data_IF_968413788097
#
_entry.id   IF_968413788097
#
_cell.length_a   1.000
_cell.length_b   1.000
_cell.length_c   1.000
_cell.angle_alpha   90.00
_cell.angle_beta   90.00
_cell.angle_gamma   90.00
#
_symmetry.space_group_name_H-M   'P 1'
#
loop_
_entity.id
_entity.type
_entity.pdbx_description
1 polymer ?
#
# COMPACT_ATOMS: atom_id res chain seq x y z
N UNK A 1 -25.76 -4.03 16.29
CA UNK A 1 -24.91 -3.65 15.08
C UNK A 1 -23.45 -3.41 15.56
N UNK A 2 -22.65 -4.31 15.28
CA UNK A 2 -21.30 -3.62 15.40
C UNK A 2 -21.01 -2.52 14.84
N UNK A 3 -19.81 -1.84 16.27
CA UNK A 3 -19.71 -0.29 15.64
C UNK A 3 -18.34 -0.83 14.39
N UNK A 4 -18.84 0.13 13.03
CA UNK A 4 -18.25 0.27 12.14
C UNK A 4 -16.72 1.06 12.99
N UNK A 5 -15.72 0.14 12.94
CA UNK A 5 -14.48 0.31 13.16
C UNK A 5 -13.88 1.12 12.30
N UNK A 6 -13.64 2.72 12.32
CA UNK A 6 -13.11 3.39 11.22
C UNK A 6 -11.84 4.03 11.69
N UNK A 7 -10.49 3.23 11.33
CA UNK A 7 -9.19 3.81 11.75
C UNK A 7 -8.58 4.77 10.38
N UNK A 8 -8.75 6.22 10.97
CA UNK A 8 -7.81 6.61 10.30
C UNK A 8 -5.89 6.48 10.36
N UNK A 9 -5.60 6.28 9.71
CA UNK A 9 -3.59 5.89 9.54
C UNK A 9 -3.17 7.30 9.14
N UNK A 10 -2.69 7.57 10.54
CA UNK A 10 -1.75 9.17 9.93
C UNK A 10 -0.82 8.95 8.94
N UNK A 11 -0.59 9.96 7.96
CA UNK A 11 0.43 9.87 6.77
C UNK A 11 1.27 10.77 6.90
N UNK A 12 2.83 10.24 7.14
CA UNK A 12 4.11 11.40 7.30
C UNK A 12 5.31 11.09 5.65
N UNK A 13 4.52 12.25 5.21
CA UNK A 13 5.31 13.12 4.28
C UNK A 13 7.18 13.10 4.45
N UNK A 14 8.02 12.27 3.62
CA UNK A 14 9.20 12.17 3.60
C UNK A 14 9.74 12.77 2.32
N UNK A 15 10.92 13.64 2.35
CA UNK A 15 11.38 13.89 1.13
C UNK A 15 11.97 13.15 0.46
N UNK A 16 11.63 12.85 -1.40
CA UNK A 16 12.55 11.94 -1.58
C UNK A 16 13.69 11.93 -2.14
N UNK A 17 14.14 10.92 -1.52
CA UNK A 17 16.16 10.50 -1.38
C UNK A 17 16.47 10.74 -3.10
N UNK A 18 15.53 10.47 -4.32
CA UNK A 18 16.20 10.72 -5.53
C UNK A 18 14.86 10.92 -6.23
N UNK A 19 15.15 11.60 -7.57
CA UNK A 19 13.70 12.26 -8.64
C UNK A 19 13.09 10.28 -8.51
N UNK A 20 11.97 10.02 -8.09
CA UNK A 20 11.00 9.42 -8.43
C UNK A 20 10.26 9.43 -9.46
N UNK A 21 10.83 8.35 -10.94
CA UNK A 21 9.93 8.60 -12.19
C UNK A 21 9.01 8.53 -11.81
N UNK A 22 7.95 8.85 -12.93
CA UNK A 22 6.43 8.46 -12.99
C UNK A 22 6.35 7.31 -13.38
N UNK A 23 5.45 6.44 -12.72
CA UNK A 23 4.92 5.19 -13.49
C UNK A 23 3.28 5.31 -13.01
N UNK A 24 2.62 4.65 -13.60
CA UNK A 24 1.05 4.22 -13.72
C UNK A 24 0.09 3.35 -13.30
N UNK A 25 -1.03 3.33 -12.73
CA UNK A 25 -1.96 2.19 -11.75
C UNK A 25 -1.85 1.09 -12.83
N UNK A 26 -1.45 1.16 -14.40
CA UNK A 26 -1.53 0.24 -15.04
C UNK A 26 -0.20 -0.46 -15.49
N UNK A 27 0.51 0.11 -14.99
CA UNK A 27 2.19 -0.42 -14.94
C UNK A 27 2.57 -1.69 -14.23
N UNK A 28 1.58 -1.90 -13.12
CA UNK A 28 1.31 -2.53 -11.99
C UNK A 28 0.97 -3.98 -12.33
N UNK A 29 1.64 -4.87 -11.59
CA UNK A 29 1.46 -6.68 -12.63
C UNK A 29 0.21 -6.92 -11.91
N UNK A 30 -0.50 -8.05 -12.59
CA UNK A 30 -1.68 -8.80 -11.71
C UNK A 30 -2.51 -7.93 -11.25
N UNK A 31 -3.33 -8.78 -9.91
CA UNK A 31 -4.00 -7.66 -8.97
C UNK A 31 -3.93 -5.92 -8.41
N UNK A 32 -2.52 -5.82 -8.25
CA UNK A 32 -2.14 -4.75 -8.10
C UNK A 32 -2.33 -3.47 -9.23
N UNK A 33 -2.70 -3.88 -10.54
CA UNK A 33 -3.52 -3.05 -10.80
C UNK A 33 -4.94 -2.56 -10.38
N UNK A 34 -5.31 -3.48 -9.77
CA UNK A 34 -6.55 -3.38 -10.03
C UNK A 34 -7.32 -3.34 -8.05
N UNK A 35 -6.92 -2.18 -7.49
CA UNK A 35 -7.16 -1.70 -6.37
C UNK A 35 -8.23 -1.42 -6.17
N UNK A 36 -9.01 -1.93 -4.71
CA UNK A 36 -10.95 -0.98 -4.62
C UNK A 36 -10.35 0.87 -4.57
N UNK A 37 -9.35 1.30 -4.31
CA UNK A 37 -9.35 2.81 -4.33
C UNK A 37 -7.51 2.43 -4.75
N UNK A 38 -7.16 4.07 -5.28
CA UNK A 38 -5.80 4.01 -5.30
C UNK A 38 -5.99 5.90 -5.66
N UNK A 39 -4.47 6.73 -5.24
CA UNK A 39 -4.06 8.01 -5.00
C UNK A 39 -2.71 7.95 -5.63
N UNK A 40 -2.07 9.06 -6.21
CA UNK A 40 -0.90 8.98 -6.45
C UNK A 40 -0.66 10.34 -5.90
N UNK A 41 0.54 10.06 -4.38
CA UNK A 41 1.06 11.11 -3.77
C UNK A 41 1.94 12.16 -4.27
N UNK A 42 1.27 12.99 -4.70
CA UNK A 42 2.09 14.78 -4.95
C UNK A 42 2.86 15.61 -4.06
N UNK A 43 3.84 16.32 -4.48
CA UNK A 43 4.62 17.15 -3.44
C UNK A 43 3.92 17.61 -2.82
N UNK A 44 2.65 18.33 -3.02
CA UNK A 44 2.39 18.89 -1.65
C UNK A 44 0.46 17.57 -2.00
N UNK A 45 -0.06 18.09 -0.49
CA UNK A 45 -1.59 17.69 -0.34
C UNK A 45 -2.28 18.13 -1.43
N UNK A 46 -2.47 19.26 -2.16
CA UNK A 46 -3.34 19.66 -3.06
C UNK A 46 -2.93 19.41 -4.56
N UNK A 47 -1.41 18.40 -4.64
CA UNK A 47 -0.98 18.11 -5.95
C UNK A 47 -1.74 16.14 -5.90
N UNK A 48 -2.10 15.68 -4.55
CA UNK A 48 -2.75 14.41 -4.67
C UNK A 48 -3.78 14.72 -5.67
N UNK A 49 -3.42 13.22 -6.93
CA UNK A 49 -3.73 12.85 -7.45
C UNK A 49 -4.80 11.45 -7.56
N UNK A 50 -6.22 11.53 -7.55
CA UNK A 50 -6.90 10.33 -7.47
C UNK A 50 -7.26 8.94 -8.67
N UNK A 51 -6.49 7.92 -8.11
CA UNK A 51 -6.20 7.55 -9.58
C UNK A 51 -7.55 6.34 -9.75
N UNK A 52 -8.04 5.95 -8.88
CA UNK A 52 -9.20 5.18 -8.12
C UNK A 52 -10.23 5.20 -7.44
N UNK A 53 -11.82 5.01 -7.66
CA UNK A 53 -12.28 5.60 -6.41
C UNK A 53 -12.68 6.58 -5.48
N UNK A 54 -11.45 6.57 -4.64
CA UNK A 54 -11.24 7.84 -3.57
C UNK A 54 -10.15 9.44 -4.14
N UNK A 55 -11.38 10.23 -3.62
CA UNK A 55 -11.10 11.46 -3.94
C UNK A 55 -9.51 11.93 -3.57
N UNK A 56 -8.97 11.78 -2.62
CA UNK A 56 -8.05 11.85 -1.34
C UNK A 56 -6.99 11.38 -0.59
N UNK A 57 -6.07 11.02 -0.55
CA UNK A 57 -5.01 10.85 -0.03
C UNK A 57 -5.89 10.44 1.56
N UNK A 58 -6.19 10.94 2.30
CA UNK A 58 -6.83 11.18 3.79
C UNK A 58 -8.18 10.20 3.24
N UNK A 59 -9.10 10.07 1.98
CA UNK A 59 -9.73 9.33 2.11
C UNK A 59 -9.34 7.98 1.96
N UNK A 60 -8.27 7.28 1.29
CA UNK A 60 -7.78 6.11 1.38
C UNK A 60 -7.17 5.49 2.44
N UNK A 61 -6.64 6.50 3.59
CA UNK A 61 -6.01 5.48 4.84
C UNK A 61 -7.13 5.78 5.58
N UNK A 62 -8.41 5.98 5.60
CA UNK A 62 -9.04 5.79 6.85
C UNK A 62 -9.72 4.18 7.01
N UNK A 63 -9.25 3.58 7.03
CA UNK A 63 -9.69 2.03 7.03
C UNK A 63 -10.86 1.67 7.76
N UNK A 64 -11.31 0.58 7.45
CA UNK A 64 -12.39 0.11 7.75
C UNK A 64 -11.85 -1.68 8.42
N UNK A 65 -12.41 -2.48 8.80
CA UNK A 65 -11.84 -4.18 8.99
C UNK A 65 -11.90 -4.65 7.47
N UNK A 66 -10.84 -5.53 7.47
CA UNK A 66 -10.45 -6.26 6.15
C UNK A 66 -10.14 -5.12 5.24
N UNK A 67 -9.79 -3.94 5.38
CA UNK A 67 -9.41 -3.04 4.60
C UNK A 67 -7.85 -3.08 4.60
N UNK A 68 -6.81 -2.62 3.58
CA UNK A 68 -5.53 -2.80 3.29
C UNK A 68 -4.67 -1.82 2.43
N UNK A 69 -3.97 -1.50 2.91
CA UNK A 69 -3.41 -0.43 1.80
C UNK A 69 -2.13 -0.41 1.84
N UNK A 70 -1.23 -0.45 0.68
CA UNK A 70 0.17 -1.22 0.04
C UNK A 70 0.43 0.32 -0.32
N UNK A 71 1.81 0.87 -0.01
CA UNK A 71 2.96 2.03 -0.65
C UNK A 71 3.47 1.68 -1.71
N UNK A 72 3.50 1.57 -2.79
CA UNK A 72 4.52 1.65 -4.02
C UNK A 72 5.19 2.89 -4.55
N UNK A 73 6.27 2.63 -4.90
CA UNK A 73 7.14 3.51 -5.37
C UNK A 73 7.48 3.35 -6.83
N UNK A 74 8.44 3.79 -7.90
CA UNK A 74 8.37 3.14 -8.77
C UNK A 74 9.62 2.17 -8.85
N UNK A 75 10.77 1.77 -7.61
CA UNK A 75 11.41 0.56 -7.95
C UNK A 75 10.91 -0.45 -6.91
N UNK A 76 9.59 -0.52 -6.72
CA UNK A 76 9.02 -1.28 -5.60
C UNK A 76 7.83 -2.12 -7.02
N UNK A 77 7.17 -1.05 -7.98
CA UNK A 77 6.58 -1.43 -9.08
C UNK A 77 7.84 -2.47 -10.28
N UNK A 78 8.70 -1.84 -10.18
CA UNK A 78 9.91 -2.29 -11.56
C UNK A 78 9.60 -3.74 -10.63
N UNK A 79 10.09 -4.11 -9.62
CA UNK A 79 10.64 -5.23 -8.54
C UNK A 79 9.21 -6.51 -8.63
N UNK A 80 8.38 -6.14 -8.34
CA UNK A 80 7.00 -6.69 -8.52
C UNK A 80 6.78 -7.30 -10.09
N UNK A 81 6.77 -6.00 -11.01
CA UNK A 81 6.78 -6.46 -12.17
C UNK A 81 8.17 -7.40 -13.21
N UNK A 82 9.18 -6.94 -12.54
CA UNK A 82 10.36 -8.34 -13.03
C UNK A 82 9.98 -9.66 -12.25
N UNK A 83 9.28 -9.56 -10.70
CA UNK A 83 8.83 -11.03 -10.53
C UNK A 83 7.92 -11.68 -11.13
N UNK A 84 6.48 -10.76 -11.27
CA UNK A 84 5.49 -11.84 -12.62
C UNK A 84 6.09 -12.47 -13.63
N UNK A 85 7.03 -11.42 -14.62
CA UNK A 85 7.68 -11.89 -15.72
C UNK A 85 8.59 -13.37 -15.49
N UNK A 86 9.59 -13.32 -14.40
CA UNK A 86 10.28 -14.37 -13.99
C UNK A 86 9.46 -15.70 -13.71
N UNK A 87 8.06 -15.69 -13.16
CA UNK A 87 7.03 -16.47 -12.98
C UNK A 87 6.16 -16.46 -14.13
N UNK A 88 6.47 -16.09 -15.43
CA UNK A 88 6.11 -15.93 -16.39
C UNK A 88 4.32 -16.03 -16.58
N UNK A 89 3.99 -15.03 -15.93
CA UNK A 89 2.32 -14.33 -15.28
C UNK A 89 1.92 -15.35 -14.32
N UNK A 90 2.61 -15.96 -13.40
CA UNK A 90 2.11 -16.66 -12.46
C UNK A 90 2.60 -16.31 -11.32
N UNK A 91 3.12 -15.27 -10.83
CA UNK A 91 3.03 -14.86 -9.57
C UNK A 91 1.79 -14.41 -8.54
N UNK A 92 1.81 -15.21 -7.67
CA UNK A 92 0.64 -14.85 -6.73
C UNK A 92 0.50 -13.44 -5.88
N UNK A 93 -0.38 -13.08 -5.69
CA UNK A 93 -0.75 -11.81 -5.21
C UNK A 93 -0.38 -11.51 -4.35
N UNK A 94 -0.14 -11.76 -2.85
CA UNK A 94 0.63 -11.84 -1.90
C UNK A 94 1.97 -11.54 -2.05
N UNK A 95 2.71 -12.67 -3.20
CA UNK A 95 4.43 -12.18 -3.68
C UNK A 95 4.70 -11.32 -4.40
N UNK A 96 3.46 -10.73 -4.92
CA UNK A 96 3.79 -8.96 -5.22
C UNK A 96 3.31 -7.93 -4.74
N UNK A 97 2.62 -7.94 -3.84
CA UNK A 97 2.26 -7.16 -2.74
C UNK A 97 3.29 -7.05 -1.64
N UNK A 98 4.52 -8.16 -1.39
CA UNK A 98 5.54 -8.10 -0.72
C UNK A 98 6.26 -7.35 -1.32
N UNK A 99 6.84 -6.75 -2.41
CA UNK A 99 7.39 -5.80 -2.99
C UNK A 99 6.99 -4.28 -2.56
N UNK A 100 6.17 -3.98 -1.52
CA UNK A 100 5.33 -2.42 -1.16
C UNK A 100 6.54 -2.17 -0.63
N UNK A 101 6.46 -0.73 -0.36
CA UNK A 101 7.04 0.14 0.99
C UNK A 101 6.67 -0.43 2.32
N UNK A 102 5.69 -0.27 2.07
CA UNK A 102 5.00 -0.68 3.54
C UNK A 102 3.13 -1.15 3.14
N UNK A 103 2.73 -2.05 4.13
CA UNK A 103 1.46 -2.28 4.31
C UNK A 103 1.20 -2.34 5.77
N UNK A 104 -0.61 -1.48 5.74
CA UNK A 104 -0.99 -1.29 6.44
C UNK A 104 -2.14 -2.48 6.40
N UNK A 105 -2.57 -2.84 7.30
CA UNK A 105 -4.24 -3.78 7.38
C UNK A 105 -4.49 -3.48 8.58
N UNK A 106 -6.25 -3.34 8.57
CA UNK A 106 -6.96 -3.54 9.87
C UNK A 106 -7.62 -4.63 9.64
N UNK A 107 -7.73 -5.60 11.12
CA UNK A 107 -8.28 -6.64 11.20
C UNK A 107 -9.69 -6.98 11.79
N UNK A 108 -10.46 -7.49 11.48
CA UNK A 108 -12.07 -7.73 12.33
C UNK A 108 -11.89 -7.19 13.74
N UNK A 109 -11.00 -7.37 14.82
CA UNK A 109 -10.66 -7.34 15.96
C UNK A 109 -10.34 -5.09 16.26
N UNK A 110 -10.04 -4.83 14.94
CA UNK A 110 -9.86 -3.76 14.66
C UNK A 110 -8.28 -3.30 15.25
N UNK A 111 -7.21 -3.80 15.43
CA UNK A 111 -6.12 -3.92 14.99
C UNK A 111 -5.50 -3.39 14.13
N UNK A 112 -4.54 -2.55 14.16
CA UNK A 112 -3.29 -2.08 12.76
C UNK A 112 -2.49 -3.29 12.92
N UNK A 113 -2.03 -4.09 11.59
CA UNK A 113 -1.08 -4.79 11.16
C UNK A 113 -0.46 -3.99 10.47
N UNK A 114 0.65 -3.81 10.53
CA UNK A 114 2.10 -2.99 9.82
C UNK A 114 2.70 -4.16 9.58
N UNK A 115 2.89 -4.36 8.03
CA UNK A 115 3.88 -5.53 7.56
C UNK A 115 5.13 -4.51 6.69
N UNK A 116 6.21 -4.76 7.64
CA UNK A 116 7.15 -3.88 7.13
C UNK A 116 8.33 -5.23 6.14
N UNK A 117 7.83 -4.67 4.77
CA UNK A 117 8.26 -5.21 3.33
C UNK A 117 10.20 -4.83 4.14
N UNK A 118 11.11 -5.67 4.10
CA UNK A 118 12.46 -5.98 3.92
C UNK A 118 12.65 -5.26 2.25
N UNK A 119 13.85 -4.88 1.74
CA UNK A 119 14.35 -4.74 0.78
C UNK A 119 14.01 -6.31 0.02
N UNK A 120 13.33 -5.59 -1.52
CA UNK A 120 12.94 -6.74 -2.07
C UNK A 120 14.18 -7.67 -2.45
N UNK A 121 13.61 -8.84 -2.09
CA UNK A 121 14.50 -10.03 -2.24
C UNK A 121 15.15 -10.58 -0.96
N UNK A 122 14.90 -9.67 0.39
CA UNK A 122 16.12 -10.00 1.32
C UNK A 122 15.11 -11.10 2.55
N UNK A 123 13.96 -11.08 1.98
CA UNK A 123 13.35 -12.69 3.41
C UNK A 123 12.18 -12.12 3.29
N UNK A 124 11.31 -13.32 4.67
CA UNK A 124 9.46 -13.36 4.29
C UNK A 124 9.65 -12.07 4.88
N UNK A 125 8.09 -11.23 4.50
CA UNK A 125 7.68 -10.19 5.24
C UNK A 125 7.59 -10.49 6.51
N UNK A 126 7.94 -9.76 7.66
CA UNK A 126 7.69 -9.65 9.04
C UNK A 126 6.14 -9.12 9.46
N UNK A 127 5.12 -9.85 9.93
CA UNK A 127 3.58 -8.96 10.58
C UNK A 127 4.27 -8.42 11.77
N UNK A 128 4.14 -6.81 12.08
CA UNK A 128 4.42 -6.32 13.34
C UNK A 128 3.03 -5.92 13.43
N UNK A 129 2.31 -6.58 14.56
CA UNK A 129 0.92 -6.26 15.38
C UNK A 129 1.96 -5.14 15.97
N UNK A 130 1.03 -3.62 15.86
CA UNK A 130 1.43 -2.45 16.43
C UNK A 130 0.58 -1.71 16.81
N UNK A 131 0.65 -1.03 17.92
CA UNK A 131 0.00 -0.13 18.78
C UNK A 131 -0.42 1.00 18.03
N UNK A 132 -2.12 1.30 17.84
CA UNK A 132 -2.68 2.57 17.03
C UNK A 132 -1.44 3.72 16.38
N UNK A 133 -1.26 4.17 17.66
CA UNK A 133 -0.32 5.61 18.50
C UNK A 133 0.98 5.33 17.47
N UNK A 134 1.42 4.32 17.64
CA UNK A 134 2.78 4.02 16.57
C UNK A 134 3.08 3.95 14.71
N UNK A 135 1.58 3.52 14.72
CA UNK A 135 1.43 3.64 13.25
C UNK A 135 1.20 4.80 12.65
N UNK A 136 2.41 4.66 11.58
CA UNK A 136 2.29 5.78 10.20
C UNK A 136 2.64 5.81 8.74
N UNK A 137 1.42 6.12 7.84
CA UNK A 137 2.02 5.57 6.10
C UNK A 137 3.48 6.39 5.70
N UNK A 138 4.22 5.91 5.63
CA UNK A 138 5.27 6.69 5.22
C UNK A 138 4.86 6.92 3.82
N UNK A 139 4.93 7.94 3.14
CA UNK A 139 4.99 8.41 1.49
C UNK A 139 5.92 9.30 1.36
N UNK A 140 6.06 9.02 0.27
CA UNK A 140 6.64 10.36 -0.83
C UNK A 140 6.67 10.50 -2.48
N UNK A 141 6.88 11.22 -2.95
CA UNK A 141 6.02 12.08 -3.78
C UNK A 141 6.37 11.14 -5.19
N UNK A 142 5.17 10.85 -6.00
CA UNK A 142 5.13 10.07 -6.90
C UNK A 142 4.61 8.54 -6.46
N UNK A 143 4.35 8.40 -5.07
CA UNK A 143 4.02 6.95 -4.40
C UNK A 143 3.03 6.92 -4.96
N UNK A 144 2.25 5.56 -5.47
CA UNK A 144 1.23 5.38 -5.61
C UNK A 144 0.58 4.51 -4.22
N UNK A 145 -0.46 4.96 -3.70
CA UNK A 145 -1.31 4.50 -2.09
C UNK A 145 -2.38 3.30 -3.09
N UNK A 146 -2.15 2.12 -2.94
CA UNK A 146 -3.36 0.53 -3.24
C UNK A 146 -3.87 0.37 -1.75
N UNK A 147 -5.88 0.45 -1.86
CA UNK A 147 -6.29 0.38 -1.16
C UNK A 147 -7.05 -1.44 -1.86
N UNK A 148 -6.82 -2.12 -1.14
CA UNK A 148 -7.62 -3.48 -1.11
C UNK A 148 -8.54 -3.71 -0.09
N UNK A 149 -9.85 -4.13 -0.21
CA UNK A 149 -11.36 -3.94 0.19
C UNK A 149 -11.06 -5.84 0.31
N UNK A 150 -11.90 -6.27 1.72
CA UNK A 150 -12.35 -8.23 1.79
C UNK A 150 -10.89 -8.53 1.47
N UNK A 151 -9.51 -8.05 2.40
CA UNK A 151 -8.95 -8.75 2.88
C UNK A 151 -8.20 -8.65 4.09
N UNK A 152 -7.57 -10.01 4.39
CA UNK A 152 -7.09 -10.13 5.95
C UNK A 152 -6.06 -10.77 5.43
N UNK A 153 -4.84 -10.13 6.47
CA UNK A 153 -3.65 -10.68 6.55
C UNK A 153 -3.59 -11.73 7.84
N UNK A 154 -3.37 -13.11 6.98
CA UNK A 154 -3.68 -14.12 8.59
C UNK A 154 -2.00 -14.53 8.33
N UNK A 155 -1.20 -14.34 8.60
CA UNK A 155 0.24 -14.53 8.47
C UNK A 155 1.15 -15.03 9.59
#
# INVERSE_FOLDING_TARGET
MASKIEIQVPVERQKAAQAAGNFELDDLPGALANPAAAVRVGKAVKQDKALKTVRSLNGITKLSPGQVIANYGKSESKWASAYQKRRAGAAEFHELLSYARQIIGLDSSGQLLICLMGHAGQGPCIPLWVPREEVTLTVQPNDIILRFDDMTFDW
#
